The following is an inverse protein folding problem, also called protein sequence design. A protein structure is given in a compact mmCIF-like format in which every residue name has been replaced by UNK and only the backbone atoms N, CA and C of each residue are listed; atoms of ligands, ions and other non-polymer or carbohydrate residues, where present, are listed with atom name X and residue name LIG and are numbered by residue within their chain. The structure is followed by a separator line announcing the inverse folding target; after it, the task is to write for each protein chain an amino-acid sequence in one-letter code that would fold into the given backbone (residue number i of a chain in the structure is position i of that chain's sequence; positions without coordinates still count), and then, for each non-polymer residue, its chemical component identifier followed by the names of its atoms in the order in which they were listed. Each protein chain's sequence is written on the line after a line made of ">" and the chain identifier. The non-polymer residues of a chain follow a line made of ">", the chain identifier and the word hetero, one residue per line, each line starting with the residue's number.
data_IF_168758763575
#
_entry.id   IF_168758763575
#
_cell.length_a   1.000
_cell.length_b   1.000
_cell.length_c   1.000
_cell.angle_alpha   90.00
_cell.angle_beta   90.00
_cell.angle_gamma   90.00
#
_symmetry.space_group_name_H-M   'P 1'
#
loop_
_entity.id
_entity.type
_entity.pdbx_description
1 polymer ?
#
# COMPACT_ATOMS: atom_id res chain seq x y z
N UNK A 1 25.63 -5.15 27.46
CA UNK A 1 27.03 -4.10 27.66
C UNK A 1 28.35 -5.40 27.31
N UNK A 2 29.62 -4.53 27.16
CA UNK A 2 30.73 -5.04 26.61
C UNK A 2 30.99 -6.58 26.85
N UNK A 3 30.21 -7.47 27.43
CA UNK A 3 30.55 -9.00 27.45
C UNK A 3 29.57 -10.26 27.40
N UNK A 4 28.24 -9.39 26.68
CA UNK A 4 26.85 -9.99 26.63
C UNK A 4 26.45 -10.45 28.07
N UNK A 5 26.84 -10.00 29.41
CA UNK A 5 26.05 -10.64 30.44
C UNK A 5 24.76 -9.73 30.63
N UNK A 6 23.95 -10.34 30.82
CA UNK A 6 22.50 -10.12 31.65
C UNK A 6 22.68 -9.40 32.66
N UNK A 7 21.25 -8.41 32.86
CA UNK A 7 21.36 -8.70 33.82
C UNK A 7 21.01 -9.36 35.45
N UNK A 8 20.46 -10.37 34.77
CA UNK A 8 20.31 -12.32 35.59
C UNK A 8 21.41 -12.53 35.20
N UNK A 9 22.71 -12.13 34.42
CA UNK A 9 24.03 -13.25 34.64
C UNK A 9 24.43 -12.44 36.01
N UNK A 10 24.48 -11.28 36.15
CA UNK A 10 25.18 -10.30 36.79
C UNK A 10 25.20 -10.41 38.39
N UNK A 11 23.27 -10.37 38.59
CA UNK A 11 22.25 -10.64 39.77
C UNK A 11 23.26 -12.03 40.32
N UNK A 12 23.18 -13.36 40.02
CA UNK A 12 23.55 -14.73 39.87
C UNK A 12 25.16 -14.32 40.37
N UNK A 13 25.94 -14.10 39.56
CA UNK A 13 28.01 -13.69 40.42
C UNK A 13 27.88 -13.01 41.32
N UNK A 14 26.76 -12.20 41.78
CA UNK A 14 26.73 -11.17 42.97
C UNK A 14 25.89 -12.00 44.44
N UNK A 15 25.25 -13.22 43.99
CA UNK A 15 24.51 -13.36 45.23
C UNK A 15 23.43 -12.95 45.70
N UNK A 16 22.76 -11.98 44.38
CA UNK A 16 22.47 -11.25 44.70
C UNK A 16 20.79 -12.01 44.93
N UNK A 17 19.84 -12.80 45.49
CA UNK A 17 19.12 -13.59 45.70
C UNK A 17 17.41 -12.58 44.99
N UNK A 18 16.85 -11.99 45.51
CA UNK A 18 15.92 -11.40 45.86
C UNK A 18 15.94 -10.22 44.11
N UNK A 19 17.32 -10.05 43.42
CA UNK A 19 17.44 -9.80 42.17
C UNK A 19 17.19 -10.67 41.35
N UNK A 20 17.64 -12.04 41.46
CA UNK A 20 17.57 -13.03 40.29
C UNK A 20 15.71 -13.60 40.44
N UNK A 21 15.10 -13.64 41.65
CA UNK A 21 13.64 -13.72 41.56
C UNK A 21 12.93 -12.49 40.58
N UNK A 22 13.25 -11.27 41.16
CA UNK A 22 12.43 -10.21 40.66
C UNK A 22 12.70 -10.31 39.16
N UNK A 23 13.95 -10.27 38.68
CA UNK A 23 14.15 -10.44 37.13
C UNK A 23 13.87 -11.69 36.25
N UNK A 24 13.54 -12.91 37.14
CA UNK A 24 12.76 -14.13 36.21
C UNK A 24 11.24 -13.63 36.15
N UNK A 25 10.71 -12.76 37.28
CA UNK A 25 9.30 -12.70 37.24
C UNK A 25 8.93 -12.12 36.41
N UNK A 26 10.12 -10.97 35.65
CA UNK A 26 9.99 -10.19 34.82
C UNK A 26 10.54 -10.37 33.34
N UNK A 27 10.50 -11.64 33.37
CA UNK A 27 10.88 -12.37 31.71
C UNK A 27 12.23 -12.66 31.56
N UNK A 28 13.41 -12.61 32.53
CA UNK A 28 14.54 -12.61 32.07
C UNK A 28 14.84 -14.07 32.11
N UNK A 29 15.93 -14.34 31.36
CA UNK A 29 16.26 -16.01 30.40
C UNK A 29 16.69 -16.29 31.34
N UNK A 30 17.02 -17.35 32.12
CA UNK A 30 18.02 -17.98 32.32
C UNK A 30 18.96 -18.70 31.71
N UNK A 31 18.75 -18.76 30.26
CA UNK A 31 19.25 -20.10 29.41
C UNK A 31 20.33 -19.18 28.71
N UNK A 32 20.57 -18.02 28.65
CA UNK A 32 21.21 -16.71 27.96
C UNK A 32 22.94 -17.14 28.72
N UNK A 33 23.82 -17.22 27.88
CA UNK A 33 24.86 -17.19 28.47
C UNK A 33 25.92 -15.63 27.98
N UNK A 34 27.24 -15.62 28.92
CA UNK A 34 27.49 -14.37 28.46
C UNK A 34 29.11 -14.62 27.24
N UNK A 35 29.64 -13.55 27.33
CA UNK A 35 30.67 -14.24 26.23
C UNK A 35 31.54 -15.05 26.47
N UNK A 36 31.66 -15.38 27.73
CA UNK A 36 32.48 -16.08 28.72
C UNK A 36 31.87 -17.61 28.74
N UNK A 37 30.83 -17.84 28.12
CA UNK A 37 30.18 -19.01 27.40
C UNK A 37 29.50 -19.69 28.75
N UNK A 38 29.42 -18.55 29.86
CA UNK A 38 28.75 -19.46 31.49
C UNK A 38 27.15 -19.10 30.97
N UNK A 39 26.63 -19.59 31.90
CA UNK A 39 25.13 -19.12 32.37
C UNK A 39 25.10 -18.34 33.28
N UNK A 40 24.20 -17.76 34.13
CA UNK A 40 23.81 -17.14 35.21
C UNK A 40 23.90 -18.27 36.56
N UNK A 41 23.50 -19.96 36.22
CA UNK A 41 23.47 -20.82 37.14
C UNK A 41 24.76 -21.32 37.55
N UNK A 42 26.09 -21.31 36.15
CA UNK A 42 27.24 -21.80 36.37
C UNK A 42 28.04 -20.55 36.85
N UNK A 43 27.76 -19.75 37.31
CA UNK A 43 28.52 -18.48 38.13
C UNK A 43 28.04 -18.51 39.14
N UNK A 44 26.99 -18.64 39.85
CA UNK A 44 25.96 -18.30 40.88
C UNK A 44 27.12 -18.09 42.16
N UNK A 45 27.27 -17.71 42.98
CA UNK A 45 27.75 -17.12 43.95
C UNK A 45 27.62 -17.76 45.36
N UNK A 46 26.38 -17.92 45.49
CA UNK A 46 25.36 -18.83 46.84
C UNK A 46 24.67 -19.57 46.00
N UNK A 47 24.58 -21.10 46.78
CA UNK A 47 23.95 -22.03 46.33
C UNK A 47 22.70 -21.84 46.33
N UNK A 48 21.33 -20.97 46.64
CA UNK A 48 20.61 -20.66 47.07
C UNK A 48 20.08 -19.98 45.84
N UNK A 49 21.01 -19.49 45.04
CA UNK A 49 20.52 -18.85 43.70
C UNK A 49 20.78 -19.90 42.55
N UNK A 50 21.72 -20.95 42.78
CA UNK A 50 21.50 -22.45 41.96
C UNK A 50 20.09 -22.74 41.92
N UNK A 51 20.14 -23.13 43.09
CA UNK A 51 18.81 -23.59 43.50
C UNK A 51 17.20 -23.08 42.94
N UNK A 52 17.02 -21.55 42.99
CA UNK A 52 16.01 -20.83 42.25
C UNK A 52 16.42 -21.31 40.60
N UNK A 53 17.49 -20.80 40.22
CA UNK A 53 17.79 -20.89 38.59
C UNK A 53 17.63 -22.24 38.39
N UNK A 54 17.87 -23.20 38.66
CA UNK A 54 17.45 -25.06 38.40
C UNK A 54 15.82 -25.02 38.49
N UNK A 55 15.39 -24.87 39.28
CA UNK A 55 13.99 -24.48 39.61
C UNK A 55 12.62 -23.80 38.97
N UNK A 56 13.55 -23.02 38.19
CA UNK A 56 12.65 -22.48 37.07
C UNK A 56 12.13 -22.63 36.39
N UNK A 57 11.21 -22.60 36.02
CA UNK A 57 9.94 -23.19 34.62
C UNK A 57 10.31 -22.18 33.86
N UNK A 58 11.10 -22.95 32.81
CA UNK A 58 11.38 -21.85 31.49
C UNK A 58 10.43 -21.66 30.92
N UNK A 59 9.26 -22.45 30.68
CA UNK A 59 7.98 -22.16 29.85
C UNK A 59 7.71 -20.96 30.46
N UNK A 60 7.25 -20.44 31.94
CA UNK A 60 7.49 -19.36 32.37
C UNK A 60 7.59 -18.04 31.59
N UNK A 61 9.10 -18.15 31.27
CA UNK A 61 9.87 -17.03 30.49
C UNK A 61 9.16 -17.07 28.97
N UNK A 62 9.11 -18.08 28.30
CA UNK A 62 8.88 -18.35 26.99
C UNK A 62 7.56 -17.49 26.74
N UNK A 63 6.48 -17.89 27.58
CA UNK A 63 5.39 -17.17 27.79
C UNK A 63 5.43 -15.69 27.98
N UNK A 64 6.27 -15.11 28.55
CA UNK A 64 6.68 -13.68 29.09
C UNK A 64 7.17 -13.06 27.88
N UNK A 65 8.38 -13.75 27.22
CA UNK A 65 9.03 -13.58 26.20
C UNK A 65 7.68 -13.29 25.01
N UNK A 66 6.56 -13.94 24.58
CA UNK A 66 5.96 -14.26 23.96
C UNK A 66 4.64 -13.24 23.69
N UNK A 67 4.30 -12.81 25.40
CA UNK A 67 3.59 -11.11 25.29
C UNK A 67 4.08 -10.26 25.19
N UNK A 68 5.39 -10.09 25.54
CA UNK A 68 6.54 -8.73 25.22
C UNK A 68 5.86 -8.87 23.83
N UNK A 69 6.75 -9.56 23.70
CA UNK A 69 6.95 -9.11 21.16
C UNK A 69 5.30 -9.27 21.14
N UNK A 70 4.70 -10.09 21.18
CA UNK A 70 3.07 -9.34 20.60
C UNK A 70 2.59 -8.21 21.56
N UNK A 71 3.29 -7.46 22.27
CA UNK A 71 2.74 -6.58 22.85
C UNK A 71 3.68 -5.08 22.17
N UNK A 72 4.83 -5.26 21.76
CA UNK A 72 5.63 -4.73 21.03
C UNK A 72 5.33 -4.50 19.80
N UNK A 73 4.86 -5.73 19.01
CA UNK A 73 4.74 -5.75 17.71
C UNK A 73 2.95 -4.98 17.42
N UNK A 74 2.11 -5.12 18.77
CA UNK A 74 0.73 -4.42 19.01
C UNK A 74 0.86 -3.13 18.85
N UNK A 75 1.89 -2.25 19.56
CA UNK A 75 2.23 -0.96 19.29
C UNK A 75 2.79 -0.53 18.35
N UNK A 76 4.07 -1.23 17.52
CA UNK A 76 4.31 -0.82 16.40
C UNK A 76 3.20 -0.89 15.68
N UNK A 77 2.38 -1.59 15.49
CA UNK A 77 1.13 -1.81 14.39
C UNK A 77 0.07 -0.38 14.81
N UNK A 78 -0.35 -0.59 15.81
CA UNK A 78 -0.69 0.52 16.30
C UNK A 78 0.08 2.31 16.11
N UNK A 79 1.10 2.21 16.44
CA UNK A 79 1.71 3.59 15.84
C UNK A 79 1.51 3.85 14.38
N UNK A 80 1.90 2.41 13.88
CA UNK A 80 1.94 2.78 11.86
C UNK A 80 0.40 3.06 11.50
N UNK A 81 -0.59 2.80 12.21
CA UNK A 81 -2.20 2.63 11.76
C UNK A 81 -2.07 4.55 12.07
N UNK A 82 -1.63 4.75 13.21
CA UNK A 82 -1.33 6.42 13.93
C UNK A 82 -0.84 7.52 12.60
N UNK A 83 0.25 6.74 12.25
CA UNK A 83 0.84 7.84 11.28
C UNK A 83 0.18 7.44 9.57
N UNK A 84 -0.38 6.39 9.29
CA UNK A 84 -1.32 6.27 8.16
C UNK A 84 -2.36 7.15 8.06
N UNK A 85 -2.92 7.35 9.35
CA UNK A 85 -4.46 8.30 9.65
C UNK A 85 -4.29 9.59 9.73
N UNK A 86 -3.22 10.00 10.47
CA UNK A 86 -2.21 11.75 10.01
C UNK A 86 -2.19 11.90 8.49
N UNK A 87 -1.74 11.01 7.99
CA UNK A 87 -0.97 11.11 6.48
C UNK A 87 -2.45 11.29 5.70
N UNK A 88 -3.38 10.45 6.16
CA UNK A 88 -4.37 10.42 5.73
C UNK A 88 -5.24 11.65 5.66
N UNK A 89 -5.04 12.24 6.91
CA UNK A 89 -6.08 13.28 7.33
C UNK A 89 -5.32 14.82 6.64
N UNK A 90 -3.75 14.76 6.78
CA UNK A 90 -3.20 15.66 5.94
C UNK A 90 -3.55 15.74 4.46
N UNK A 91 -3.20 14.93 3.74
CA UNK A 91 -3.82 14.19 2.48
C UNK A 91 -5.12 14.95 1.96
N UNK A 92 -6.30 14.63 2.98
CA UNK A 92 -7.79 14.63 2.94
C UNK A 92 -7.70 16.67 2.80
N UNK A 93 -7.05 17.23 3.75
CA UNK A 93 -7.26 18.17 3.84
C UNK A 93 -6.16 19.45 2.83
N UNK A 94 -5.65 18.93 2.37
CA UNK A 94 -5.02 19.40 1.14
C UNK A 94 -5.91 19.24 -0.72
N UNK A 95 -6.49 18.13 -0.50
CA UNK A 95 -7.86 17.92 -1.16
C UNK A 95 -8.80 18.81 -1.26
N UNK A 96 -9.58 18.75 0.13
CA UNK A 96 -10.31 20.13 0.42
C UNK A 96 -9.91 21.54 -0.19
N UNK A 97 -8.75 21.79 0.19
CA UNK A 97 -8.09 22.88 -0.64
C UNK A 97 -8.12 23.14 -1.65
N UNK A 98 -7.74 22.61 -2.29
CA UNK A 98 -7.65 22.25 -3.97
C UNK A 98 -9.29 22.47 -4.41
N UNK A 99 -9.70 21.77 -4.09
CA UNK A 99 -11.42 21.79 -4.00
C UNK A 99 -11.72 23.07 -4.33
N UNK A 100 -11.53 23.76 -2.70
CA UNK A 100 -12.15 25.14 -3.47
C UNK A 100 -11.33 26.16 -3.72
N UNK A 101 -10.02 26.31 -4.59
CA UNK A 101 -8.84 26.65 -5.13
C UNK A 101 -9.66 26.36 -6.68
N UNK A 102 -9.61 25.61 -6.88
CA UNK A 102 -10.73 25.11 -7.98
C UNK A 102 -12.07 25.82 -8.61
N UNK A 103 -12.87 26.30 -7.16
CA UNK A 103 -13.51 26.76 -7.30
C UNK A 103 -13.78 28.33 -6.89
N UNK A 104 -12.94 28.49 -6.49
CA UNK A 104 -12.48 30.25 -6.65
C UNK A 104 -12.11 30.15 -8.14
N UNK A 105 -11.12 29.63 -8.95
CA UNK A 105 -10.35 29.84 -10.45
C UNK A 105 -11.99 29.93 -11.22
N UNK A 106 -12.98 28.69 -11.27
CA UNK A 106 -13.85 29.01 -11.60
C UNK A 106 -14.93 29.96 -11.71
N UNK A 107 -14.93 30.73 -10.17
CA UNK A 107 -15.00 32.04 -10.31
C UNK A 107 -14.68 33.27 -10.76
N UNK A 108 -13.47 33.12 -10.74
CA UNK A 108 -12.41 34.54 -11.04
C UNK A 108 -12.66 34.26 -13.03
N UNK A 109 -12.59 33.20 -13.86
CA UNK A 109 -13.05 32.69 -15.01
C UNK A 109 -14.66 33.82 -15.37
N UNK A 110 -15.84 32.97 -14.78
CA UNK A 110 -17.06 33.69 -15.04
C UNK A 110 -17.11 34.99 -14.50
N UNK A 111 -15.98 35.74 -13.58
CA UNK A 111 -16.05 37.05 -13.56
C UNK A 111 -15.32 37.96 -14.57
N UNK A 112 -14.37 37.35 -15.46
CA UNK A 112 -13.80 37.88 -16.66
C UNK A 112 -14.52 38.00 -17.58
N UNK A 113 -15.45 36.74 -18.04
CA UNK A 113 -16.57 36.19 -18.70
C UNK A 113 -17.32 37.90 -19.15
N UNK A 114 -17.84 38.19 -17.98
CA UNK A 114 -18.70 39.07 -17.72
C UNK A 114 -17.90 40.04 -17.69
N UNK A 115 -17.06 40.46 -17.62
CA UNK A 115 -16.52 41.99 -17.70
C UNK A 115 -15.92 42.13 -19.25
N UNK A 116 -15.72 41.22 -20.00
CA UNK A 116 -15.48 41.19 -21.30
C UNK A 116 -16.72 41.31 -22.10
N UNK A 117 -17.78 40.94 -21.82
CA UNK A 117 -19.30 40.68 -22.50
C UNK A 117 -19.50 42.54 -22.13
N UNK A 118 -19.16 42.71 -21.09
CA UNK A 118 -20.27 44.21 -20.71
C UNK A 118 -18.78 45.13 -21.14
N UNK A 119 -18.00 44.79 -21.83
CA UNK A 119 -17.42 45.86 -22.39
C UNK A 119 -16.14 46.97 -21.18
N UNK A 120 -16.32 46.01 -20.13
CA UNK A 120 -15.89 47.07 -19.04
C UNK A 120 -13.73 47.21 -18.89
N UNK A 121 -14.15 48.18 -18.66
CA UNK A 121 -12.23 48.51 -18.65
C UNK A 121 -11.20 47.89 -17.77
N UNK A 122 -11.80 47.18 -17.33
CA UNK A 122 -11.21 46.16 -15.83
C UNK A 122 -10.68 44.85 -16.30
N UNK A 123 -10.60 44.14 -17.40
CA UNK A 123 -10.28 42.85 -18.07
C UNK A 123 -9.25 42.51 -17.74
N UNK A 124 -8.18 43.43 -17.67
CA UNK A 124 -6.40 43.20 -17.61
C UNK A 124 -6.33 42.67 -16.08
N UNK A 125 -7.14 43.49 -15.25
CA UNK A 125 -7.43 42.95 -13.48
C UNK A 125 -7.68 41.74 -13.27
N UNK A 126 -8.77 41.82 -14.05
CA UNK A 126 -9.19 40.54 -14.08
C UNK A 126 -8.68 38.69 -14.40
N UNK A 127 -7.79 39.24 -15.66
CA UNK A 127 -6.76 38.41 -16.65
C UNK A 127 -5.76 37.75 -15.62
N UNK A 128 -4.97 38.96 -14.32
CA UNK A 128 -3.96 38.90 -13.71
C UNK A 128 -5.08 38.00 -12.34
N UNK A 129 -6.44 38.47 -12.09
CA UNK A 129 -6.71 37.40 -10.73
C UNK A 129 -6.62 36.11 -11.16
N UNK A 130 -7.40 35.50 -12.44
CA UNK A 130 -6.77 34.42 -12.98
C UNK A 130 -5.71 33.57 -12.96
N UNK A 131 -4.73 34.15 -13.75
CA UNK A 131 -3.54 34.03 -13.44
C UNK A 131 -2.90 33.59 -11.94
N UNK A 132 -2.97 34.61 -10.73
CA UNK A 132 -3.05 34.03 -9.41
C UNK A 132 -4.07 33.03 -8.96
N UNK A 133 -5.15 32.60 -9.83
CA UNK A 133 -5.59 31.58 -8.87
C UNK A 133 -5.19 30.35 -9.75
N UNK A 134 -4.93 30.50 -10.66
CA UNK A 134 -4.32 28.94 -11.54
C UNK A 134 -2.88 28.64 -10.26
N UNK A 135 -2.37 29.35 -10.67
CA UNK A 135 -0.89 29.68 -9.86
C UNK A 135 -1.47 28.61 -8.36
N UNK A 136 -1.95 29.22 -7.88
CA UNK A 136 -2.68 28.47 -6.42
C UNK A 136 -3.02 26.96 -7.15
N UNK A 137 -3.92 26.76 -7.82
CA UNK A 137 -4.18 25.99 -7.89
C UNK A 137 -3.44 24.47 -8.60
N UNK A 138 -2.51 25.10 -9.48
CA UNK A 138 -1.48 24.08 -9.48
C UNK A 138 -0.10 24.04 -8.32
N UNK A 139 0.07 24.49 -7.58
CA UNK A 139 1.14 24.53 -6.08
C UNK A 139 -0.07 23.87 -5.49
N UNK A 140 -1.05 23.64 -4.98
CA UNK A 140 -2.01 23.03 -4.12
C UNK A 140 -2.17 21.70 -5.12
N UNK A 141 -1.86 21.28 -6.21
CA UNK A 141 -2.42 19.87 -7.03
C UNK A 141 -0.82 19.52 -6.84
N UNK A 142 0.27 19.73 -7.39
CA UNK A 142 1.55 19.58 -7.22
C UNK A 142 1.59 18.44 -5.65
N UNK A 143 1.18 19.40 -4.67
CA UNK A 143 1.24 19.05 -2.69
C UNK A 143 0.22 17.88 -2.61
N UNK A 144 -1.14 18.27 -3.09
CA UNK A 144 -1.74 16.68 -3.38
C UNK A 144 -1.22 15.86 -3.96
N UNK A 145 -0.39 15.60 -4.89
CA UNK A 145 -0.35 14.88 -5.55
C UNK A 145 0.65 13.89 -4.71
N UNK A 146 1.77 14.56 -4.29
CA UNK A 146 3.29 14.32 -3.37
C UNK A 146 2.25 13.19 -2.00
N UNK A 147 0.94 14.44 -1.46
CA UNK A 147 0.40 13.92 -0.35
C UNK A 147 -0.03 12.74 -0.43
N UNK A 148 -0.85 12.07 -1.67
CA UNK A 148 -1.49 11.23 -2.04
C UNK A 148 -0.59 10.04 -2.32
N UNK A 149 0.85 10.08 -3.12
CA UNK A 149 1.63 8.96 -2.88
C UNK A 149 2.15 8.78 -1.54
N UNK A 150 2.11 9.96 -0.54
CA UNK A 150 3.12 9.27 0.20
C UNK A 150 1.83 8.41 1.37
N UNK A 151 0.53 8.67 0.82
CA UNK A 151 -0.84 8.02 1.41
C UNK A 151 -0.53 6.22 1.17
N UNK A 152 -0.26 6.44 -0.35
CA UNK A 152 -0.62 5.32 -0.63
C UNK A 152 0.63 4.22 -0.34
N UNK A 153 1.89 4.79 -0.48
CA UNK A 153 3.25 4.24 0.47
C UNK A 153 2.82 3.73 1.40
N UNK A 154 2.04 4.46 2.58
CA UNK A 154 1.94 4.08 4.00
C UNK A 154 0.95 2.87 4.12
N UNK A 155 -0.02 3.19 3.00
CA UNK A 155 -1.29 1.68 2.81
C UNK A 155 -0.79 0.64 2.34
N UNK A 156 0.65 0.56 1.47
CA UNK A 156 0.96 -0.50 1.07
C UNK A 156 1.98 -1.28 2.32
N UNK A 157 2.86 -0.33 3.27
CA UNK A 157 3.39 -0.99 4.35
C UNK A 157 2.53 -1.43 5.32
N UNK A 158 0.96 -0.96 5.51
CA UNK A 158 0.41 -1.37 6.42
C UNK A 158 0.17 -3.10 5.91
N UNK A 159 -0.71 -3.01 4.47
CA UNK A 159 -0.41 -4.32 3.95
C UNK A 159 0.08 -5.27 3.85
N UNK A 160 1.48 -5.04 4.18
CA UNK A 160 2.22 -6.04 3.93
C UNK A 160 2.83 -6.45 5.23
N UNK A 161 2.57 -5.70 6.02
CA UNK A 161 3.04 -5.98 7.66
C UNK A 161 1.54 -7.40 7.67
N UNK A 162 0.39 -6.95 7.84
CA UNK A 162 -0.89 -7.39 8.11
C UNK A 162 -0.41 -8.80 7.06
N UNK A 163 -0.38 -8.95 5.75
CA UNK A 163 -0.11 -10.18 4.89
C UNK A 163 1.60 -10.98 5.18
N UNK A 164 2.34 -10.69 6.48
CA UNK A 164 3.21 -11.24 6.88
C UNK A 164 2.92 -11.99 7.63
N UNK A 165 3.03 -13.52 7.97
CA UNK A 165 2.97 -14.66 8.04
C UNK A 165 1.38 -15.49 8.39
N UNK A 166 0.30 -14.47 6.91
CA UNK A 166 -0.78 -15.35 6.10
C UNK A 166 0.03 -16.03 5.00
N UNK A 167 -0.73 -17.77 4.88
CA UNK A 167 -0.12 -18.33 3.83
C UNK A 167 -1.03 -18.09 3.06
N UNK A 168 -0.30 -17.67 1.73
CA UNK A 168 -1.13 -17.38 0.66
C UNK A 168 -1.06 -18.72 -0.08
N UNK A 169 -2.34 -19.36 -0.79
CA UNK A 169 -2.64 -20.55 -1.50
C UNK A 169 -2.15 -20.51 -2.61
N UNK A 170 -1.61 -19.12 -3.40
CA UNK A 170 -2.07 -18.39 -5.20
C UNK A 170 -0.76 -17.19 -4.88
N UNK A 171 0.87 -17.67 -5.07
CA UNK A 171 1.86 -16.34 -5.11
C UNK A 171 1.56 -15.16 -5.69
N UNK A 172 1.28 -14.04 -5.24
CA UNK A 172 1.15 -13.16 -6.25
C UNK A 172 0.77 -11.80 -5.32
N UNK A 173 0.07 -10.89 -5.59
CA UNK A 173 -0.63 -9.28 -4.87
C UNK A 173 -1.52 -9.84 -4.01
N UNK A 174 -1.81 -9.42 -2.98
CA UNK A 174 -3.05 -10.14 -2.16
C UNK A 174 -3.25 -8.05 -1.97
N UNK A 175 -4.67 -7.49 -2.12
CA UNK A 175 -5.85 -6.36 -1.98
C UNK A 175 -6.85 -6.45 -1.62
N UNK A 176 -7.48 -5.28 -0.91
CA UNK A 176 -8.90 -5.28 -0.74
C UNK A 176 -9.45 -4.26 -2.12
N UNK A 177 -10.72 -4.64 -2.20
CA UNK A 177 -11.48 -3.63 -3.51
C UNK A 177 -10.40 -1.98 -3.15
N UNK A 178 -10.89 -1.24 -2.08
CA UNK A 178 -10.21 0.08 -1.93
C UNK A 178 -8.74 -0.10 -2.09
N UNK A 179 -8.19 -0.68 -2.65
CA UNK A 179 -6.69 -0.51 -2.76
C UNK A 179 -6.39 -0.68 -4.65
N UNK A 180 -7.48 -1.34 -4.91
CA UNK A 180 -7.05 -1.78 -6.71
C UNK A 180 -6.78 -0.59 -7.15
N UNK A 181 -6.72 0.56 -7.11
CA UNK A 181 -6.41 1.83 -7.63
C UNK A 181 -4.32 1.75 -7.53
N UNK A 182 -4.29 1.88 -6.53
CA UNK A 182 -2.67 1.60 -5.62
C UNK A 182 -2.33 0.91 -6.42
N UNK A 183 -3.07 -1.00 -6.70
CA UNK A 183 -2.07 -1.71 -6.90
C UNK A 183 -1.79 -1.86 -8.55
N UNK A 184 -2.91 -1.87 -9.30
CA UNK A 184 -3.25 -1.83 -10.74
C UNK A 184 -3.55 -0.62 -11.22
N UNK A 185 -3.33 0.79 -10.79
CA UNK A 185 -3.24 1.53 -11.06
C UNK A 185 -2.33 2.59 -11.45
N UNK A 186 -1.84 2.84 -10.19
CA UNK A 186 -0.27 3.48 -9.57
C UNK A 186 0.45 2.51 -9.14
N UNK A 187 0.70 0.84 -9.29
CA UNK A 187 1.86 0.08 -9.14
C UNK A 187 2.62 0.79 -7.89
N UNK A 188 2.05 0.99 -7.03
CA UNK A 188 2.29 1.35 -5.64
C UNK A 188 3.68 0.56 -5.39
N UNK A 189 4.54 0.64 -4.99
CA UNK A 189 5.77 -0.34 -4.89
C UNK A 189 6.52 -1.09 -5.91
N UNK A 190 5.68 -0.54 -7.61
CA UNK A 190 6.45 -0.97 -8.53
C UNK A 190 6.39 -2.83 -8.71
N UNK A 191 5.35 -3.25 -7.67
CA UNK A 191 5.54 -4.77 -7.76
C UNK A 191 5.09 -5.54 -9.38
N UNK A 192 4.15 -4.32 -9.99
CA UNK A 192 3.94 -5.25 -11.44
C UNK A 192 4.92 -5.05 -12.36
N UNK A 193 5.03 -3.91 -12.05
CA UNK A 193 6.47 -3.51 -12.90
C UNK A 193 7.57 -4.28 -12.82
N UNK A 194 7.97 -5.08 -11.71
CA UNK A 194 9.46 -5.72 -11.24
C UNK A 194 8.90 -7.18 -11.57
N UNK A 195 7.71 -7.85 -11.56
CA UNK A 195 7.89 -8.86 -12.11
C UNK A 195 7.36 -9.14 -13.42
N UNK A 196 6.88 -8.20 -13.91
CA UNK A 196 7.17 -8.07 -15.99
C UNK A 196 5.99 -8.68 -16.46
N UNK A 197 5.48 -9.46 -15.64
CA UNK A 197 3.94 -10.29 -16.23
C UNK A 197 2.92 -9.79 -16.11
N UNK A 198 1.87 -9.74 -17.38
CA UNK A 198 0.33 -8.53 -17.02
C UNK A 198 -0.44 -9.62 -15.83
N UNK A 199 -1.15 -8.66 -14.95
CA UNK A 199 -1.78 -8.77 -14.28
C UNK A 199 -3.25 -9.65 -14.43
N UNK A 200 -3.23 -11.01 -13.46
CA UNK A 200 -4.52 -11.62 -13.96
C UNK A 200 -5.34 -11.41 -12.41
N UNK A 201 -6.66 -10.40 -12.37
CA UNK A 201 -7.07 -10.14 -11.10
C UNK A 201 -8.17 -11.57 -10.89
N UNK A 202 -7.92 -12.48 -9.77
CA UNK A 202 -8.92 -13.23 -9.32
C UNK A 202 -9.82 -12.99 -8.65
N UNK A 203 -11.12 -12.35 -8.83
CA UNK A 203 -12.27 -11.62 -8.06
C UNK A 203 -13.63 -12.48 -8.66
N UNK A 204 -13.71 -13.20 -7.34
CA UNK A 204 -15.12 -13.95 -7.38
C UNK A 204 -16.42 -13.20 -6.87
N UNK A 205 -16.05 -12.08 -6.66
CA UNK A 205 -17.06 -11.06 -6.10
C UNK A 205 -17.37 -9.87 -7.27
N UNK A 206 -16.63 -10.16 -8.56
CA UNK A 206 -16.74 -9.21 -9.56
C UNK A 206 -16.57 -7.66 -8.82
N UNK A 207 -16.33 -6.90 -7.97
CA UNK A 207 -15.96 -6.03 -7.97
C UNK A 207 -14.86 -4.73 -8.34
N UNK A 208 -13.96 -5.89 -8.73
CA UNK A 208 -12.52 -5.53 -9.57
C UNK A 208 -13.11 -5.03 -10.80
N UNK A 209 -14.19 -5.87 -11.57
CA UNK A 209 -14.69 -5.27 -12.71
C UNK A 209 -15.36 -4.49 -13.09
N UNK A 210 -16.28 -4.24 -12.13
CA UNK A 210 -16.76 -3.01 -11.79
C UNK A 210 -16.27 -1.28 -11.51
N UNK A 211 -14.87 -1.17 -11.03
CA UNK A 211 -13.97 -0.80 -10.69
C UNK A 211 -13.45 -0.43 -11.84
N UNK A 212 -12.84 -1.33 -12.70
CA UNK A 212 -12.36 -0.89 -14.05
C UNK A 212 -13.36 -0.48 -14.76
N UNK A 213 -14.00 -0.54 -14.85
CA UNK A 213 -15.28 0.51 -15.65
C UNK A 213 -15.44 1.51 -15.50
N UNK A 214 -15.49 1.56 -13.97
CA UNK A 214 -15.36 3.17 -13.48
C UNK A 214 -14.16 4.24 -13.61
N UNK A 215 -13.09 3.26 -14.53
CA UNK A 215 -11.95 4.02 -14.31
C UNK A 215 -11.43 4.16 -16.00
N UNK A 216 -12.66 3.77 -16.74
CA UNK A 216 -12.56 3.83 -18.19
C UNK A 216 -11.17 2.82 -18.47
N UNK A 217 -11.18 2.05 -18.34
CA UNK A 217 -10.07 0.78 -18.78
C UNK A 217 -10.37 -0.57 -19.12
N UNK A 218 -9.99 -0.51 -20.10
CA UNK A 218 -10.47 -2.14 -20.94
C UNK A 218 -10.07 -3.10 -20.05
N UNK A 219 -10.95 -3.91 -19.88
CA UNK A 219 -10.60 -5.36 -19.43
C UNK A 219 -11.44 -6.69 -20.26
N UNK A 220 -10.61 -7.51 -20.05
CA UNK A 220 -11.22 -8.52 -20.08
C UNK A 220 -11.77 -10.01 -19.44
N UNK A 221 -12.84 -10.31 -19.35
CA UNK A 221 -13.33 -11.54 -18.14
C UNK A 221 -13.07 -12.84 -18.47
N UNK A 222 -12.54 -13.96 -18.15
CA UNK A 222 -12.27 -14.65 -18.71
C UNK A 222 -13.32 -15.93 -18.41
N UNK A 223 -14.47 -15.42 -17.61
CA UNK A 223 -15.33 -16.45 -17.59
C UNK A 223 -16.65 -16.11 -17.86
N UNK A 224 -15.91 -14.77 -19.19
CA UNK A 224 -17.44 -14.53 -20.06
C UNK A 224 -17.27 -14.89 -21.77
N UNK A 225 -18.16 -15.99 -22.12
CA UNK A 225 -17.77 -16.33 -23.42
C UNK A 225 -17.30 -15.28 -24.66
N UNK A 226 -18.55 -14.32 -24.81
CA UNK A 226 -18.72 -12.97 -25.37
C UNK A 226 -17.29 -12.35 -24.99
N UNK A 227 -16.79 -12.31 -24.18
CA UNK A 227 -15.39 -11.41 -24.04
C UNK A 227 -14.20 -12.08 -24.69
N UNK A 228 -14.25 -13.93 -24.49
CA UNK A 228 -12.99 -14.17 -25.09
C UNK A 228 -13.53 -14.81 -26.29
N UNK A 229 -14.43 -13.79 -27.44
CA UNK A 229 -14.61 -14.04 -28.61
C UNK A 229 -13.34 -13.44 -28.88
N UNK A 230 -12.75 -13.62 -30.64
CA UNK A 230 -11.54 -13.70 -31.24
C UNK A 230 -11.93 -11.54 -31.85
N UNK A 231 -13.18 -11.38 -31.98
CA UNK A 231 -13.72 -10.19 -32.59
C UNK A 231 -13.63 -9.18 -31.39
N UNK A 232 -13.88 -9.68 -29.94
CA UNK A 232 -14.54 -9.06 -28.97
C UNK A 232 -13.12 -8.42 -27.97
N UNK A 233 -11.74 -9.49 -28.66
CA UNK A 233 -10.25 -9.25 -27.75
C UNK A 233 -9.94 -8.21 -28.60
N UNK A 234 -10.08 -8.15 -29.70
CA UNK A 234 -9.41 -7.51 -30.81
C UNK A 234 -9.72 -6.26 -30.67
N UNK A 235 -11.44 -6.20 -30.50
CA UNK A 235 -11.48 -4.57 -30.15
C UNK A 235 -11.04 -3.95 -29.02
N UNK A 236 -11.07 -4.87 -27.81
CA UNK A 236 -10.97 -4.68 -26.70
C UNK A 236 -9.33 -3.94 -26.52
N UNK A 237 -8.46 -4.52 -27.19
CA UNK A 237 -6.91 -4.22 -27.53
C UNK A 237 -6.71 -2.98 -28.61
N UNK A 238 -7.79 -2.68 -29.20
CA UNK A 238 -8.45 -1.56 -30.01
C UNK A 238 -8.63 -0.47 -29.00
N UNK A 239 -9.64 -1.05 -28.16
CA UNK A 239 -9.95 0.07 -27.57
C UNK A 239 -9.07 0.74 -26.36
N UNK A 240 -7.99 -0.07 -26.09
CA UNK A 240 -7.41 0.46 -25.09
C UNK A 240 -6.02 1.33 -25.22
N UNK A 241 -6.37 1.39 -26.47
CA UNK A 241 -5.05 2.39 -27.45
C UNK A 241 -5.97 3.78 -28.17
N UNK A 242 -7.26 3.99 -27.44
CA UNK A 242 -7.73 5.04 -27.54
C UNK A 242 -7.07 6.48 -26.99
N UNK A 243 -7.15 7.45 -28.14
CA UNK A 243 -7.33 9.09 -28.10
C UNK A 243 -8.15 9.39 -28.90
N UNK A 244 -8.95 8.97 -29.39
CA UNK A 244 -9.85 9.74 -30.56
C UNK A 244 -10.53 10.99 -30.38
N UNK A 245 -10.38 11.50 -29.26
CA UNK A 245 -11.38 12.96 -28.69
C UNK A 245 -10.36 14.01 -29.09
N UNK A 246 -9.01 13.79 -29.14
CA UNK A 246 -8.11 15.07 -29.04
C UNK A 246 -7.80 15.62 -30.67
N UNK A 247 -8.05 14.87 -31.75
CA UNK A 247 -7.77 14.84 -33.55
C UNK A 247 -8.45 15.39 -34.49
N UNK A 248 -8.02 16.71 -34.50
CA UNK A 248 -8.09 17.44 -35.59
C UNK A 248 -8.15 17.43 -36.99
N UNK A 249 -8.87 17.77 -37.89
CA UNK A 249 -8.79 17.03 -39.27
C UNK A 249 -7.65 17.80 -39.91
N UNK A 250 -6.82 18.88 -39.36
CA UNK A 250 -5.72 18.90 -39.66
C UNK A 250 -4.36 19.05 -38.88
N UNK A 251 -4.62 17.67 -38.17
CA UNK A 251 -3.38 17.23 -38.05
C UNK A 251 -2.75 15.90 -38.84
N UNK A 252 -1.44 16.14 -38.38
CA UNK A 252 -0.38 15.12 -39.74
C UNK A 252 -0.37 13.80 -39.83
N UNK A 253 -0.08 13.47 -40.66
CA UNK A 253 -0.08 11.83 -41.05
C UNK A 253 0.32 11.06 -39.87
N UNK A 254 1.10 11.61 -38.99
CA UNK A 254 1.65 11.17 -38.01
C UNK A 254 0.22 10.67 -36.87
N UNK A 255 -0.61 11.16 -37.07
CA UNK A 255 -1.68 11.26 -36.07
C UNK A 255 -2.70 10.16 -36.85
N UNK A 256 -2.23 9.44 -37.70
CA UNK A 256 -3.35 8.64 -38.34
C UNK A 256 -3.95 7.58 -37.83
N UNK A 257 -4.40 7.00 -37.85
CA UNK A 257 -5.54 5.84 -37.55
C UNK A 257 -4.63 4.54 -37.34
N UNK A 258 -3.89 4.27 -38.13
CA UNK A 258 -3.29 2.85 -38.15
C UNK A 258 -1.59 3.02 -37.71
N UNK A 259 -1.22 4.41 -37.78
CA UNK A 259 0.43 4.58 -37.22
C UNK A 259 0.42 4.29 -36.03
N UNK A 260 1.70 3.46 -35.51
CA UNK A 260 2.09 3.21 -34.70
C UNK A 260 2.71 4.26 -33.79
N UNK A 261 2.39 4.43 -32.24
CA UNK A 261 3.10 5.38 -31.88
C UNK A 261 3.52 4.57 -30.44
N UNK A 262 5.21 5.03 -29.89
CA UNK A 262 5.36 4.39 -28.37
C UNK A 262 4.42 5.18 -27.42
N UNK A 263 4.52 5.90 -27.80
CA UNK A 263 3.65 7.02 -26.46
C UNK A 263 2.03 6.46 -26.06
N UNK A 264 1.77 5.92 -27.82
CA UNK A 264 0.38 5.22 -27.50
C UNK A 264 0.61 4.32 -26.13
N UNK A 265 1.41 3.48 -25.88
CA UNK A 265 1.88 2.40 -25.32
C UNK A 265 2.13 2.90 -23.98
N UNK A 266 3.01 4.38 -23.49
CA UNK A 266 3.10 4.59 -22.38
C UNK A 266 1.31 4.23 -21.31
N UNK A 267 0.06 4.69 -21.66
CA UNK A 267 -1.00 4.76 -21.09
C UNK A 267 -1.74 3.19 -21.42
N UNK A 268 -1.26 2.38 -21.97
CA UNK A 268 -2.14 1.36 -22.81
C UNK A 268 -1.96 -0.03 -21.15
N UNK A 269 -3.55 -0.30 -20.99
CA UNK A 269 -3.75 -1.08 -20.06
C UNK A 269 -4.72 -2.01 -20.52
N UNK A 270 -4.19 -3.54 -20.22
CA UNK A 270 -5.03 -4.81 -19.86
C UNK A 270 -5.14 -5.02 -19.09
N UNK A 271 -6.42 -5.40 -18.30
CA UNK A 271 -6.34 -6.31 -17.09
C UNK A 271 -7.60 -7.71 -17.28
N UNK A 272 -6.92 -8.61 -17.31
CA UNK A 272 -7.49 -10.33 -17.35
C UNK A 272 -7.88 -10.45 -16.36
N UNK A 273 -9.09 -10.87 -15.93
CA UNK A 273 -10.42 -10.94 -14.70
C UNK A 273 -10.72 -11.81 -14.77
N UNK A 274 -11.22 -12.65 -13.66
CA UNK A 274 -11.73 -14.09 -13.66
C UNK A 274 -12.25 -14.24 -12.40
N UNK A 275 -13.43 -14.85 -12.40
CA UNK A 275 -14.47 -14.95 -10.98
C UNK A 275 -13.83 -16.69 -10.31
N UNK A 276 -12.81 -17.14 -11.26
CA UNK A 276 -12.03 -18.52 -10.23
C UNK A 276 -11.20 -18.33 -9.32
N UNK A 277 -11.83 -18.72 -8.16
CA UNK A 277 -11.27 -18.66 -6.75
C UNK A 277 -9.36 -19.20 -7.33
N UNK A 278 -9.36 -20.60 -7.90
CA UNK A 278 -8.39 -21.35 -8.39
C UNK A 278 -7.89 -21.19 -9.87
N UNK A 279 -7.53 -20.24 -10.59
CA UNK A 279 -6.79 -20.37 -12.15
C UNK A 279 -6.58 -21.65 -12.37
N UNK A 280 -6.07 -21.99 -13.53
CA UNK A 280 -5.19 -23.51 -13.85
C UNK A 280 -4.07 -22.74 -13.66
N UNK A 281 -3.13 -23.71 -13.63
CA UNK A 281 -1.56 -23.51 -13.09
C UNK A 281 -1.23 -22.80 -14.62
N UNK A 282 -1.33 -22.72 -15.67
CA UNK A 282 -0.91 -22.18 -17.08
C UNK A 282 -1.24 -20.55 -16.96
N UNK A 283 -2.46 -20.32 -16.25
CA UNK A 283 -2.75 -18.77 -16.37
C UNK A 283 -1.91 -18.32 -15.23
N UNK A 284 -1.60 -18.65 -14.16
CA UNK A 284 -0.81 -18.60 -12.80
C UNK A 284 1.16 -18.19 -13.24
N UNK A 285 1.52 -19.18 -14.21
CA UNK A 285 3.00 -18.80 -14.75
C UNK A 285 2.44 -17.92 -15.38
N UNK A 286 1.63 -17.58 -16.49
CA UNK A 286 1.49 -16.41 -17.89
C UNK A 286 1.35 -15.13 -17.42
N UNK A 287 0.77 -14.84 -15.90
CA UNK A 287 0.23 -13.36 -15.60
C UNK A 287 0.75 -13.61 -14.08
N UNK A 288 0.90 -12.10 -13.95
CA UNK A 288 0.81 -12.11 -12.14
C UNK A 288 -0.39 -11.75 -11.51
N UNK A 289 -0.90 -13.47 -10.46
CA UNK A 289 -2.15 -12.96 -10.30
C UNK A 289 -2.34 -11.42 -9.11
N UNK A 290 -3.28 -11.38 -8.86
CA UNK A 290 -3.41 -10.17 -8.25
C UNK A 290 -5.27 -10.53 -7.73
N UNK A 291 -5.44 -11.14 -6.25
CA UNK A 291 -6.11 -11.55 -5.88
C UNK A 291 -7.17 -10.42 -4.90
N UNK A 292 -8.10 -10.19 -4.99
CA UNK A 292 -9.19 -9.49 -4.24
C UNK A 292 -9.71 -10.18 -3.23
N UNK A 293 -9.30 -9.44 -2.16
CA UNK A 293 -9.51 -9.98 -0.72
C UNK A 293 -11.12 -9.27 -0.22
N UNK A 294 -11.88 -9.82 0.02
CA UNK A 294 -13.34 -9.75 0.81
C UNK A 294 -13.39 -9.21 1.94
N UNK A 295 -13.59 -8.14 2.47
CA UNK A 295 -13.48 -7.67 3.25
C UNK A 295 -14.45 -7.85 3.87
N UNK A 296 -14.39 -8.79 5.08
CA UNK A 296 -15.89 -9.56 5.78
C UNK A 296 -15.90 -11.20 5.88
N UNK A 297 -14.91 -11.92 5.07
CA UNK A 297 -15.08 -13.33 5.43
C UNK A 297 -13.73 -13.50 6.30
N UNK A 298 -14.02 -13.38 7.29
CA UNK A 298 -13.18 -13.94 8.37
C UNK A 298 -13.53 -15.23 8.21
N UNK A 299 -12.44 -16.04 7.85
CA UNK A 299 -12.78 -18.20 7.67
C UNK A 299 -13.45 -18.35 8.26
N UNK A 300 -15.26 -18.44 8.52
CA UNK A 300 -15.68 -19.54 9.31
C UNK A 300 -14.91 -20.60 9.39
#
# INVERSE_FOLDING_TARGET
>A
GAFNRTPLYRAAFGGHLAAVELLLQHGADPRLYADDGNTPEQVASLDGVVAILSAWDVTLTDTMLQKMEAEQQRRAQQNQRHQEAEVRQHTASLLSQLQQAYAELNRRITAHDKCQRKQMGNAELTLHAIADAEGLVEKLRIAAEEAEEKLSLARLKLREQMQEGLPSEIPGLQCSVQELDDVLMKDVGGKMQADGRWPLIIDPSGQAAIFLRYRDTNYLNTANPADMAVEAIRLALLGSLRYRSLLRTTDGPEYAETEFRVSRMEKFRLFVVTKRHHPPEELLQAFLPVQVLLSGMARR
#
